data_IF_311717796860
#
_entry.id   IF_311717796860
#
_cell.length_a   1.000
_cell.length_b   1.000
_cell.length_c   1.000
_cell.angle_alpha   90.00
_cell.angle_beta   90.00
_cell.angle_gamma   90.00
#
_symmetry.space_group_name_H-M   'P 1'
#
loop_
_entity.id
_entity.type
_entity.pdbx_description
1 polymer ?
#
# COMPACT_ATOMS: atom_id res chain seq x y z
N UNK A 1 -13.69 -29.47 8.00
CA UNK A 1 -12.82 -28.31 8.59
C UNK A 1 -11.75 -28.22 7.05
N UNK A 2 -10.97 -27.11 6.46
CA UNK A 2 -10.14 -26.58 5.62
C UNK A 2 -9.26 -27.46 5.92
N UNK A 3 -8.15 -27.49 5.50
CA UNK A 3 -6.52 -28.86 5.62
C UNK A 3 -5.58 -26.94 6.01
N UNK A 4 -4.94 -27.53 6.68
CA UNK A 4 -4.04 -25.88 7.57
C UNK A 4 -2.91 -25.35 5.88
N UNK A 5 -2.92 -25.59 4.50
CA UNK A 5 -2.34 -25.48 3.77
C UNK A 5 -3.21 -24.56 3.34
N UNK A 6 -4.00 -25.23 2.87
CA UNK A 6 -5.39 -24.25 2.20
C UNK A 6 -5.87 -22.83 3.02
N UNK A 7 -5.93 -23.23 4.54
CA UNK A 7 -6.08 -21.80 5.51
C UNK A 7 -4.95 -21.30 5.16
N UNK A 8 -3.78 -21.37 4.83
CA UNK A 8 -2.54 -20.31 4.94
C UNK A 8 -2.73 -19.61 3.29
N UNK A 9 -2.82 -20.27 2.65
CA UNK A 9 -3.23 -19.63 0.90
C UNK A 9 -4.15 -18.78 0.93
N UNK A 10 -5.53 -19.12 1.76
CA UNK A 10 -6.33 -18.48 2.18
C UNK A 10 -6.16 -16.60 2.93
N UNK A 11 -5.28 -17.15 3.55
CA UNK A 11 -5.08 -15.78 5.12
C UNK A 11 -3.82 -14.93 3.88
N UNK A 12 -3.36 -15.80 2.85
CA UNK A 12 -2.34 -14.75 2.15
C UNK A 12 -3.13 -13.85 1.66
N UNK A 13 -3.89 -14.32 0.58
CA UNK A 13 -4.46 -13.82 -0.24
C UNK A 13 -5.64 -12.54 0.38
N UNK A 14 -6.50 -13.12 1.14
CA UNK A 14 -6.86 -11.85 2.51
C UNK A 14 -5.65 -10.98 2.60
N UNK A 15 -4.45 -11.17 3.27
CA UNK A 15 -3.91 -9.82 3.08
C UNK A 15 -3.56 -8.92 2.49
N UNK A 16 -3.81 -9.75 1.25
CA UNK A 16 -3.72 -9.44 -0.23
C UNK A 16 -4.67 -8.36 -0.50
N UNK A 17 -5.57 -8.49 -0.06
CA UNK A 17 -6.78 -7.55 -0.60
C UNK A 17 -6.95 -6.62 0.61
N UNK A 18 -6.74 -6.87 2.09
CA UNK A 18 -6.52 -6.60 2.84
C UNK A 18 -5.66 -4.65 2.80
N UNK A 19 -4.30 -4.96 2.02
CA UNK A 19 -3.33 -4.50 1.23
C UNK A 19 -4.22 -3.27 0.05
N UNK A 20 -4.88 -4.28 -0.62
CA UNK A 20 -5.39 -3.60 -1.92
C UNK A 20 -6.36 -2.41 -1.14
N UNK A 21 -7.42 -2.83 -0.47
CA UNK A 21 -8.40 -1.91 0.22
C UNK A 21 -7.59 -0.62 1.02
N UNK A 22 -6.47 -0.81 1.33
CA UNK A 22 -6.00 0.20 2.16
C UNK A 22 -5.09 0.96 1.24
N UNK A 23 -4.61 0.40 -0.03
CA UNK A 23 -3.93 1.24 -0.80
C UNK A 23 -5.10 2.03 -1.73
N UNK A 24 -6.09 1.53 -2.34
CA UNK A 24 -7.26 2.03 -2.92
C UNK A 24 -8.07 3.34 -2.03
N UNK A 25 -8.15 2.85 -1.01
CA UNK A 25 -8.92 4.17 0.15
C UNK A 25 -8.05 4.81 0.84
N UNK A 26 -7.18 4.73 1.44
CA UNK A 26 -6.44 5.37 2.19
C UNK A 26 -5.23 6.28 1.27
N UNK A 27 -5.36 5.89 0.07
CA UNK A 27 -4.03 5.96 -0.92
C UNK A 27 -5.13 7.28 -1.39
N UNK A 28 -6.03 7.34 -1.91
CA UNK A 28 -6.36 8.62 -2.28
C UNK A 28 -6.38 9.63 -1.47
N UNK A 29 -6.41 9.30 -0.34
CA UNK A 29 -6.53 10.55 1.01
C UNK A 29 -4.86 11.14 1.14
N UNK A 30 -3.83 10.54 0.96
CA UNK A 30 -2.51 10.59 1.02
C UNK A 30 -2.18 11.32 -0.57
N UNK A 31 -3.10 10.53 -1.82
CA UNK A 31 -2.38 11.39 -2.75
C UNK A 31 -3.32 12.78 -3.18
N UNK A 32 -4.66 13.07 -2.31
CA UNK A 32 -4.70 14.62 -2.40
C UNK A 32 -3.62 15.52 -1.70
N UNK A 33 -3.41 14.65 -0.68
CA UNK A 33 -2.42 15.54 0.29
C UNK A 33 -1.26 15.57 -0.65
N UNK A 34 -0.38 14.95 -1.18
CA UNK A 34 0.97 14.91 -1.36
C UNK A 34 0.45 16.32 -2.78
N UNK A 35 -0.75 16.00 -3.27
CA UNK A 35 -0.78 16.96 -4.59
C UNK A 35 -1.37 18.60 -4.31
N UNK A 36 -1.80 18.38 -2.64
CA UNK A 36 -1.88 20.21 -2.09
C UNK A 36 -0.90 21.23 -2.60
N UNK A 37 0.28 21.07 -2.69
CA UNK A 37 1.35 22.06 -2.78
C UNK A 37 1.09 22.30 -4.24
N UNK A 38 0.36 21.47 -5.05
CA UNK A 38 1.12 21.55 -6.54
C UNK A 38 -0.34 21.34 -7.37
N UNK A 39 -1.60 21.29 -6.59
CA UNK A 39 -2.39 21.55 -7.41
C UNK A 39 -3.11 23.29 -7.06
N UNK A 40 -3.39 23.25 -5.73
CA UNK A 40 -4.17 24.33 -4.90
C UNK A 40 -2.85 25.45 -5.03
N UNK A 41 -3.26 26.69 -5.77
CA UNK A 41 -2.68 27.60 -5.75
C UNK A 41 -3.09 28.97 -4.31
N UNK A 42 -4.23 28.83 -3.98
CA UNK A 42 -4.81 29.82 -2.90
C UNK A 42 -5.52 29.33 -2.16
N UNK A 43 -6.02 29.52 -0.86
CA UNK A 43 -6.34 28.94 0.45
C UNK A 43 -7.67 28.33 -0.02
N UNK A 44 -8.64 29.21 -0.66
CA UNK A 44 -9.69 28.08 -1.15
C UNK A 44 -9.75 26.72 -1.91
N UNK A 45 -8.81 27.15 -2.72
CA UNK A 45 -9.04 26.20 -3.71
C UNK A 45 -8.06 24.97 -2.75
N UNK A 46 -6.97 25.00 -1.64
CA UNK A 46 -6.86 24.12 -0.43
C UNK A 46 -7.63 23.26 0.56
N UNK A 47 -9.02 24.29 0.42
CA UNK A 47 -10.04 23.95 1.20
C UNK A 47 -10.99 22.90 1.07
N UNK A 48 -10.97 23.30 -0.57
CA UNK A 48 -11.49 22.07 -1.74
C UNK A 48 -11.04 21.09 -1.41
N UNK A 49 -9.67 20.87 -2.07
CA UNK A 49 -8.65 19.54 -1.78
C UNK A 49 -9.04 19.30 -0.25
N UNK A 50 -8.34 19.90 0.60
CA UNK A 50 -8.84 19.50 2.13
C UNK A 50 -10.51 18.68 2.40
N UNK A 51 -11.39 19.19 1.87
CA UNK A 51 -12.49 18.28 2.12
C UNK A 51 -12.91 17.92 1.14
N UNK A 52 -12.26 17.84 0.03
CA UNK A 52 -12.71 16.41 -0.79
C UNK A 52 -12.32 14.96 -0.24
N UNK A 53 -11.47 15.31 0.33
CA UNK A 53 -11.11 13.95 1.72
C UNK A 53 -11.91 13.66 2.96
N UNK A 54 -11.99 15.31 3.29
CA UNK A 54 -12.23 15.58 5.07
C UNK A 54 -13.03 14.57 5.73
N UNK A 55 -13.86 13.91 4.73
CA UNK A 55 -15.36 13.30 5.55
C UNK A 55 -14.96 11.48 5.66
N UNK A 56 -13.92 11.04 4.67
CA UNK A 56 -13.82 9.42 4.60
C UNK A 56 -12.24 9.28 5.15
N UNK A 57 -11.35 10.13 5.60
CA UNK A 57 -9.91 9.53 5.70
C UNK A 57 -9.32 9.33 7.43
N UNK A 58 -10.11 9.30 7.80
CA UNK A 58 -10.63 8.45 9.11
C UNK A 58 -11.10 7.05 8.77
N UNK A 59 -12.16 6.86 8.16
CA UNK A 59 -12.40 5.27 7.78
C UNK A 59 -11.49 4.71 7.06
N UNK A 60 -10.80 5.69 6.28
CA UNK A 60 -10.34 4.70 5.52
C UNK A 60 -8.75 4.03 5.83
N UNK A 61 -8.38 5.01 7.02
CA UNK A 61 -6.84 4.55 7.02
C UNK A 61 -7.26 3.35 8.13
N UNK A 62 -8.08 3.23 8.82
CA UNK A 62 -8.92 1.80 9.21
C UNK A 62 -7.95 0.85 8.90
N UNK A 63 -7.78 0.75 7.44
CA UNK A 63 -7.31 -0.27 6.45
C UNK A 63 -5.88 -0.85 7.10
N UNK A 64 -5.02 0.62 7.09
CA UNK A 64 -3.60 0.10 7.78
C UNK A 64 -3.72 -0.43 9.12
N UNK A 65 -4.47 -0.40 10.16
CA UNK A 65 -4.65 -0.81 11.06
C UNK A 65 -5.00 -2.32 11.07
N UNK A 66 -6.12 -2.41 10.12
CA UNK A 66 -6.56 -3.75 9.94
C UNK A 66 -5.38 -4.71 9.35
N UNK A 67 -4.41 -4.55 8.66
CA UNK A 67 -3.43 -5.03 7.43
C UNK A 67 -2.51 -5.38 9.09
N UNK A 68 -2.08 -4.28 9.54
CA UNK A 68 -1.39 -4.72 10.89
C UNK A 68 -1.77 -6.01 11.76
N UNK A 69 -3.05 -5.51 12.19
CA UNK A 69 -3.66 -6.15 12.93
C UNK A 69 -3.76 -7.84 12.39
N UNK A 70 -4.25 -8.04 11.13
CA UNK A 70 -4.69 -9.40 10.55
C UNK A 70 -2.88 -10.17 10.26
N UNK A 71 -1.76 -9.30 10.28
CA UNK A 71 -0.30 -9.94 10.10
C UNK A 71 0.00 -10.59 11.44
N UNK A 72 -0.14 -9.44 12.84
CA UNK A 72 -0.13 -9.94 13.72
C UNK A 72 -0.73 -11.28 14.12
N UNK A 73 -2.14 -11.51 13.68
CA UNK A 73 -3.11 -12.34 14.05
C UNK A 73 -2.28 -13.76 13.24
N UNK A 74 -1.97 -13.23 11.62
CA UNK A 74 -1.91 -14.76 11.12
C UNK A 74 -0.40 -14.78 10.84
N UNK A 75 0.48 -14.00 11.33
CA UNK A 75 1.90 -14.59 10.97
C UNK A 75 2.45 -13.94 12.02
N UNK A 76 2.22 -14.00 13.34
CA UNK A 76 3.01 -13.46 14.42
C UNK A 76 4.56 -13.02 14.33
N UNK A 77 5.17 -14.20 13.59
CA UNK A 77 6.98 -14.80 13.89
C UNK A 77 6.95 -13.04 12.46
N UNK A 78 6.51 -13.15 11.22
CA UNK A 78 6.58 -11.79 10.43
C UNK A 78 6.35 -10.83 11.05
N UNK A 79 5.35 -10.59 11.52
CA UNK A 79 4.95 -9.43 12.30
C UNK A 79 6.35 -8.34 13.40
N UNK A 80 6.58 -9.85 14.31
CA UNK A 80 7.65 -9.50 15.38
C UNK A 80 8.89 -8.99 14.68
N UNK A 81 9.30 -9.92 13.16
CA UNK A 81 10.62 -9.75 12.98
C UNK A 81 10.73 -8.27 11.61
N UNK A 82 9.38 -8.09 11.69
CA UNK A 82 9.12 -6.83 10.32
C UNK A 82 8.71 -5.63 10.83
N UNK A 83 8.79 -5.62 12.45
CA UNK A 83 8.53 -4.57 13.30
C UNK A 83 10.19 -3.90 13.69
N UNK A 84 10.66 -5.23 14.43
CA UNK A 84 12.14 -5.44 14.61
C UNK A 84 12.73 -4.59 13.38
N UNK A 85 12.97 -5.26 12.60
CA UNK A 85 13.41 -4.95 11.22
C UNK A 85 13.50 -3.42 10.55
N UNK A 86 12.14 -3.23 10.38
CA UNK A 86 12.24 -1.67 9.87
C UNK A 86 11.57 -0.36 11.49
N UNK A 87 12.12 -0.89 12.75
CA UNK A 87 11.74 -0.02 13.95
C UNK A 87 11.60 1.35 13.57
N UNK A 88 12.69 2.02 12.89
CA UNK A 88 12.73 2.92 12.77
C UNK A 88 11.90 3.43 11.87
N UNK A 89 11.79 2.70 10.76
CA UNK A 89 11.05 3.32 9.22
C UNK A 89 9.21 3.25 9.86
N UNK A 90 9.06 1.96 10.97
CA UNK A 90 7.81 2.12 11.56
C UNK A 90 7.94 3.60 12.26
N UNK A 91 8.34 3.69 13.28
CA UNK A 91 8.76 5.44 13.93
C UNK A 91 8.25 6.26 12.89
N UNK A 92 9.09 6.87 12.24
CA UNK A 92 8.55 7.62 10.85
C UNK A 92 7.68 7.68 10.16
N UNK A 93 6.84 6.47 9.97
CA UNK A 93 5.27 6.60 9.58
C UNK A 93 4.39 6.95 10.32
N UNK A 94 4.52 6.53 11.52
CA UNK A 94 3.83 6.84 12.95
C UNK A 94 3.76 8.38 13.30
N UNK A 95 4.86 8.75 12.98
CA UNK A 95 4.99 9.89 13.20
C UNK A 95 4.72 11.49 11.99
N UNK A 96 4.67 10.74 11.15
CA UNK A 96 4.01 11.26 9.52
C UNK A 96 2.33 11.29 9.61
N UNK A 97 1.91 10.09 10.30
CA UNK A 97 0.21 10.14 10.47
C UNK A 97 -0.24 10.45 11.07
N UNK A 98 0.53 11.05 12.65
CA UNK A 98 0.25 11.94 13.28
C UNK A 98 -0.45 13.21 13.32
N UNK A 99 0.41 14.44 12.01
CA UNK A 99 0.41 15.06 11.62
C UNK A 99 -1.07 15.64 10.52
N UNK A 100 -1.47 13.99 10.45
CA UNK A 100 -2.95 14.01 9.09
C UNK A 100 -3.89 14.57 10.01
N UNK A 101 -4.50 14.04 11.29
CA UNK A 101 -5.48 14.46 11.80
C UNK A 101 -5.03 15.73 12.80
N UNK A 102 -3.62 16.24 13.10
CA UNK A 102 -3.93 17.53 14.02
C UNK A 102 -3.89 18.59 12.40
N UNK A 103 -3.82 18.12 11.41
CA UNK A 103 -3.86 19.46 9.97
C UNK A 103 -5.83 19.56 9.99
N UNK A 104 -5.99 18.17 9.64
CA UNK A 104 -7.46 18.71 9.76
C UNK A 104 -8.26 19.40 10.75
N UNK A 105 -7.87 19.44 11.79
CA UNK A 105 -8.55 19.81 13.00
C UNK A 105 -7.72 21.04 13.33
N UNK A 106 -6.96 21.36 13.24
CA UNK A 106 -5.91 22.63 13.34
C UNK A 106 -6.23 23.73 12.31
N UNK A 107 -5.86 23.69 11.36
CA UNK A 107 -5.40 24.28 10.37
C UNK A 107 -6.57 25.69 10.16
N UNK A 108 -8.11 25.21 10.50
CA UNK A 108 -8.89 26.27 10.16
C UNK A 108 -9.19 26.86 11.81
N UNK A 109 -8.72 26.37 12.98
CA UNK A 109 -9.07 27.12 14.13
C UNK A 109 -8.08 28.57 14.17
N UNK A 110 -6.89 28.93 13.60
CA UNK A 110 -6.53 30.38 13.59
C UNK A 110 -6.61 30.86 12.43
N UNK A 111 -6.99 32.27 12.44
CA UNK A 111 -6.83 32.72 10.90
C UNK A 111 -5.82 33.23 10.93
N UNK A 112 -4.49 32.79 10.71
CA UNK A 112 -2.94 33.23 10.25
C UNK A 112 -2.80 32.36 9.19
N UNK A 113 -2.10 33.04 8.26
CA UNK A 113 -1.40 32.53 6.69
C UNK A 113 -0.34 31.51 7.58
N UNK A 114 0.73 31.99 8.51
CA UNK A 114 1.53 31.15 8.82
C UNK A 114 1.38 29.90 9.33
N UNK A 115 0.25 30.03 10.15
CA UNK A 115 -0.36 28.64 10.65
C UNK A 115 -0.68 27.67 9.92
N UNK A 116 -1.49 28.21 8.87
CA UNK A 116 -2.29 27.22 7.89
C UNK A 116 -0.94 26.61 6.99
N UNK A 117 -0.15 27.38 6.24
CA UNK A 117 1.00 26.84 6.12
C UNK A 117 1.77 26.04 6.32
N UNK A 118 1.60 26.09 7.73
CA UNK A 118 2.32 24.65 8.72
C UNK A 118 1.91 23.90 9.15
N UNK A 119 0.24 23.77 8.97
CA UNK A 119 -0.62 22.49 8.66
C UNK A 119 -0.97 22.29 7.39
N UNK A 120 -0.88 22.79 6.73
CA UNK A 120 -0.30 22.58 4.84
C UNK A 120 0.49 21.58 5.07
N UNK A 121 1.76 22.10 5.00
CA UNK A 121 2.97 21.42 5.27
C UNK A 121 3.12 19.96 5.95
N UNK A 122 2.66 19.92 7.31
CA UNK A 122 1.76 18.53 7.99
C UNK A 122 1.27 17.62 7.54
N UNK A 123 0.27 17.92 6.70
CA UNK A 123 -0.60 17.24 5.82
C UNK A 123 -0.09 16.41 4.64
N UNK A 124 1.00 17.76 4.07
CA UNK A 124 1.70 16.62 2.80
C UNK A 124 2.56 15.88 3.34
N UNK A 125 3.64 15.71 4.84
CA UNK A 125 4.73 15.00 4.85
C UNK A 125 3.73 14.10 5.41
N UNK A 126 2.57 13.94 6.21
CA UNK A 126 1.74 13.03 7.10
C UNK A 126 0.97 11.93 5.28
N UNK A 127 1.14 12.72 4.13
CA UNK A 127 0.88 11.99 2.72
C UNK A 127 1.80 11.28 2.13
N UNK A 128 2.70 12.12 2.38
CA UNK A 128 4.04 11.67 1.38
C UNK A 128 5.15 10.34 2.28
N UNK A 129 5.33 10.62 3.42
CA UNK A 129 6.02 9.91 4.11
C UNK A 129 5.76 8.29 4.10
N UNK A 130 4.41 7.86 4.37
CA UNK A 130 3.54 6.48 4.67
C UNK A 130 4.36 5.43 2.99
N UNK A 131 3.51 6.18 2.00
CA UNK A 131 3.82 5.26 0.97
C UNK A 131 4.77 5.40 0.27
N UNK A 132 5.93 6.24 0.47
CA UNK A 132 7.45 6.27 -0.12
C UNK A 132 7.89 4.90 1.11
N UNK A 133 7.84 4.74 2.19
CA UNK A 133 8.37 3.90 3.11
C UNK A 133 7.75 2.89 2.89
N UNK A 134 6.36 2.66 2.63
CA UNK A 134 6.12 1.29 2.46
C UNK A 134 6.54 0.48 1.40
N UNK A 135 6.45 1.34 0.00
CA UNK A 135 7.24 1.15 -0.82
C UNK A 135 8.64 0.88 -0.54
N UNK A 136 9.83 1.77 -0.13
CA UNK A 136 11.12 1.13 0.05
C UNK A 136 11.38 -0.43 0.95
N UNK A 137 9.94 -0.33 2.12
CA UNK A 137 9.78 -1.99 2.54
C UNK A 137 9.85 -2.93 1.81
N UNK A 138 8.78 -2.77 0.90
CA UNK A 138 8.55 -3.71 -0.23
C UNK A 138 9.73 -4.39 -0.67
N UNK A 139 10.17 -3.09 -1.20
CA UNK A 139 11.33 -3.31 -2.14
C UNK A 139 12.67 -3.92 -0.86
N UNK A 140 12.52 -4.00 0.00
CA UNK A 140 13.92 -4.60 1.24
C UNK A 140 13.26 -6.14 0.95
N UNK A 141 12.08 -6.97 1.28
CA UNK A 141 11.55 -7.66 1.17
C UNK A 141 12.09 -8.73 -0.36
N UNK A 142 12.22 -7.89 -1.64
CA UNK A 142 13.05 -8.70 -2.61
C UNK A 142 14.64 -8.84 -2.66
N UNK A 143 15.04 -7.82 -1.91
CA UNK A 143 16.61 -8.14 -1.38
C UNK A 143 16.88 -8.85 -0.20
N UNK A 144 15.86 -9.17 0.44
CA UNK A 144 16.09 -9.86 1.51
C UNK A 144 16.65 -9.29 2.78
N UNK A 145 15.61 -9.29 4.06
CA UNK A 145 16.11 -8.49 5.40
C UNK A 145 17.11 -9.03 5.53
N UNK A 146 17.87 -8.08 6.42
CA UNK A 146 18.67 -8.71 7.30
C UNK A 146 18.46 -9.30 8.96
N UNK A 147 18.10 -10.22 8.70
CA UNK A 147 17.72 -11.45 9.85
C UNK A 147 17.90 -12.08 10.19
N UNK A 148 18.43 -13.05 11.48
CA UNK A 148 18.50 -14.58 11.33
C UNK A 148 17.59 -14.80 12.94
N UNK A 149 17.17 -16.52 12.57
CA UNK A 149 16.75 -16.80 13.87
C UNK A 149 17.32 -17.97 14.91
N UNK A 150 17.45 -17.50 15.92
CA UNK A 150 18.47 -18.81 17.02
C UNK A 150 17.79 -19.84 17.28
N UNK A 151 18.42 -20.77 17.66
CA UNK A 151 17.57 -22.41 17.90
C UNK A 151 16.32 -22.31 18.59
N UNK A 152 16.51 -21.00 19.18
CA UNK A 152 15.16 -21.41 20.02
C UNK A 152 14.21 -19.97 19.68
N UNK A 153 14.28 -19.54 18.57
CA UNK A 153 13.11 -18.94 17.35
C UNK A 153 13.27 -17.71 18.36
N UNK A 154 14.09 -17.21 18.45
CA UNK A 154 14.47 -15.39 18.65
C UNK A 154 15.03 -14.57 17.61
N UNK A 155 14.51 -13.44 17.21
CA UNK A 155 14.83 -12.83 16.30
C UNK A 155 16.11 -12.31 16.70
N UNK A 156 17.03 -12.17 15.50
CA UNK A 156 18.62 -11.43 15.74
C UNK A 156 18.47 -10.29 14.45
N UNK A 157 18.23 -8.98 14.31
CA UNK A 157 18.42 -8.11 13.28
C UNK A 157 19.87 -7.34 13.22
N UNK A 158 20.81 -7.80 11.68
CA UNK A 158 21.89 -7.10 11.82
C UNK A 158 21.80 -5.80 11.19
N UNK A 159 21.04 -5.56 10.82
CA UNK A 159 20.89 -4.13 9.68
C UNK A 159 20.61 -2.98 10.38
N UNK A 160 20.90 -1.87 9.59
CA UNK A 160 20.89 -0.52 10.40
C UNK A 160 20.06 0.21 9.05
N UNK A 161 19.09 1.12 9.37
CA UNK A 161 18.51 2.30 8.78
C UNK A 161 19.14 2.45 7.23
N UNK A 162 19.88 2.67 7.72
CA UNK A 162 20.35 3.33 5.81
C UNK A 162 20.78 2.11 4.72
N UNK A 163 20.84 0.84 5.91
CA UNK A 163 20.73 -0.06 4.25
C UNK A 163 19.28 0.08 3.72
N UNK A 164 18.05 0.24 4.72
CA UNK A 164 16.98 -0.01 3.77
C UNK A 164 16.79 1.06 2.77
N UNK A 165 17.82 2.08 2.53
CA UNK A 165 18.10 3.07 1.55
C UNK A 165 18.64 2.36 0.09
N UNK A 166 18.51 1.21 0.19
CA UNK A 166 19.05 0.95 -1.51
C UNK A 166 18.69 1.40 -2.65
N UNK A 167 19.42 1.84 -3.84
CA UNK A 167 18.61 2.37 -4.45
C UNK A 167 17.25 1.30 -5.41
N UNK A 168 17.22 0.29 -5.45
CA UNK A 168 16.08 -0.57 -5.36
C UNK A 168 14.71 -0.24 -4.79
N UNK A 169 15.06 -0.10 -3.34
CA UNK A 169 13.78 0.13 -2.34
C UNK A 169 13.63 1.68 -3.01
N UNK A 170 14.29 2.35 -3.19
CA UNK A 170 14.07 3.79 -3.54
C UNK A 170 13.37 3.62 -4.76
N UNK A 171 13.33 3.03 -5.75
CA UNK A 171 13.01 3.17 -6.98
C UNK A 171 11.04 2.34 -6.52
N UNK A 172 11.42 1.25 -5.45
CA UNK A 172 9.94 0.84 -5.55
C UNK A 172 9.28 2.17 -3.90
N UNK A 173 9.81 3.02 -3.50
CA UNK A 173 9.27 3.73 -3.05
C UNK A 173 8.53 4.41 -3.77
N UNK A 174 9.28 4.89 -4.68
CA UNK A 174 8.50 6.19 -5.95
C UNK A 174 7.98 5.29 -6.42
N UNK A 175 7.67 4.07 -7.22
CA UNK A 175 6.63 3.26 -7.76
C UNK A 175 5.30 3.81 -6.29
N UNK A 176 5.62 3.38 -5.24
CA UNK A 176 4.01 3.49 -4.13
C UNK A 176 3.58 5.17 -4.15
N UNK A 177 4.59 5.70 -4.37
CA UNK A 177 4.22 7.00 -4.04
C UNK A 177 3.65 8.09 -5.44
N UNK A 178 3.99 7.17 -7.20
CA UNK A 178 3.52 7.79 -8.17
C UNK A 178 1.86 6.91 -8.10
N UNK A 179 1.95 5.19 -6.97
CA UNK A 179 0.57 4.70 -7.52
C UNK A 179 -0.62 5.78 -6.60
N UNK A 180 0.08 6.37 -5.73
CA UNK A 180 -0.73 7.10 -4.52
C UNK A 180 -1.13 8.46 -5.42
N UNK A 181 -0.20 9.08 -5.56
CA UNK A 181 -0.21 10.70 -6.65
C UNK A 181 -1.09 10.40 -7.55
N UNK A 182 -1.43 9.05 -8.89
CA UNK A 182 -2.16 8.95 -9.58
C UNK A 182 -3.71 8.72 -8.54
N UNK A 183 -4.40 8.05 -7.95
CA UNK A 183 -5.37 7.69 -6.85
C UNK A 183 -5.92 8.88 -7.13
N UNK A 184 -5.41 9.10 -6.15
CA UNK A 184 -5.19 11.06 -5.26
C UNK A 184 -5.85 12.10 -6.95
N UNK A 185 -4.82 12.05 -7.49
CA UNK A 185 -4.98 12.89 -8.76
C UNK A 185 -6.65 12.41 -9.48
N UNK A 186 -6.78 10.96 -9.59
CA UNK A 186 -8.06 11.03 -10.52
C UNK A 186 -9.26 10.94 -9.25
N UNK A 187 -9.29 10.86 -7.95
CA UNK A 187 -10.01 11.47 -7.21
C UNK A 187 -10.89 12.56 -7.06
N UNK A 188 -9.42 13.47 -6.94
CA UNK A 188 -9.88 15.47 -7.68
C UNK A 188 -10.83 15.45 -8.86
N UNK A 189 -10.30 14.60 -9.52
CA UNK A 189 -10.98 14.71 -11.20
C UNK A 189 -12.76 14.33 -10.97
N UNK A 190 -13.06 13.36 -9.99
CA UNK A 190 -14.07 12.89 -9.54
C UNK A 190 -15.20 13.87 -8.97
N UNK A 191 -14.08 15.00 -7.98
CA UNK A 191 -14.78 15.43 -6.98
C UNK A 191 -14.53 16.87 -6.95
N UNK A 192 -13.95 17.69 -8.29
CA UNK A 192 -13.92 18.68 -8.09
C UNK A 192 -14.35 19.00 -9.68
N UNK A 193 -14.49 20.19 -10.20
CA UNK A 193 -14.63 20.96 -11.43
C UNK A 193 -13.64 21.99 -11.64
N UNK A 194 -13.74 22.29 -12.69
CA UNK A 194 -12.52 23.49 -13.33
C UNK A 194 -10.96 23.57 -13.45
N UNK A 195 -10.68 24.19 -13.16
CA UNK A 195 -9.39 24.06 -12.98
C UNK A 195 -8.30 23.20 -11.80
N UNK A 196 -8.98 23.05 -10.94
CA UNK A 196 -8.59 22.25 -10.01
C UNK A 196 -8.51 20.82 -10.66
N UNK A 197 -9.81 20.67 -11.43
CA UNK A 197 -9.94 19.15 -12.15
C UNK A 197 -8.90 19.11 -13.25
N UNK A 198 -8.57 20.10 -14.26
CA UNK A 198 -7.38 20.24 -15.33
C UNK A 198 -6.08 19.97 -14.65
N UNK A 199 -5.63 20.59 -13.72
CA UNK A 199 -4.58 20.38 -12.71
C UNK A 199 -4.45 18.79 -12.11
N UNK A 200 -5.55 18.39 -11.94
CA UNK A 200 -5.52 16.97 -11.08
C UNK A 200 -4.76 15.72 -12.68
N UNK A 201 -5.45 16.18 -13.75
CA UNK A 201 -5.39 15.11 -14.74
C UNK A 201 -4.19 15.58 -15.29
N UNK A 202 -2.95 16.35 -15.43
CA UNK A 202 -2.08 16.57 -15.47
C UNK A 202 -1.04 16.01 -14.40
N UNK A 203 -1.61 15.99 -13.29
CA UNK A 203 -0.54 14.94 -12.39
C UNK A 203 -1.17 13.93 -12.36
N UNK A 204 -2.24 13.33 -12.50
CA UNK A 204 -2.80 11.70 -13.29
C UNK A 204 -1.55 11.45 -14.65
N UNK A 205 -1.63 12.46 -15.73
CA UNK A 205 -0.75 11.76 -16.68
C UNK A 205 0.50 11.89 -16.26
N UNK A 206 1.38 12.54 -15.14
CA UNK A 206 2.88 12.30 -15.23
C UNK A 206 2.70 11.10 -14.21
N UNK A 207 2.09 10.56 -13.27
CA UNK A 207 1.81 9.51 -12.14
C UNK A 207 1.97 8.82 -13.11
N UNK A 208 0.89 8.17 -14.03
CA UNK A 208 0.85 7.45 -15.05
C UNK A 208 1.92 6.93 -15.40
N UNK A 209 2.40 7.55 -16.47
CA UNK A 209 3.91 7.97 -17.03
C UNK A 209 5.38 7.19 -16.19
N UNK A 210 4.68 7.64 -14.99
CA UNK A 210 5.77 7.21 -14.06
C UNK A 210 5.85 5.89 -13.12
N UNK A 211 4.66 5.39 -13.40
CA UNK A 211 4.09 4.10 -12.82
C UNK A 211 5.13 3.02 -13.97
N UNK A 212 4.61 3.32 -14.76
CA UNK A 212 4.66 2.61 -16.50
C UNK A 212 6.37 2.24 -16.19
N UNK A 213 7.23 3.46 -16.19
CA UNK A 213 9.07 3.07 -16.24
C UNK A 213 9.27 2.73 -14.97
N UNK A 214 8.51 3.21 -13.86
CA UNK A 214 9.10 2.61 -12.45
C UNK A 214 9.01 1.25 -12.15
N UNK A 215 7.45 0.79 -12.75
CA UNK A 215 7.49 -0.57 -12.66
C UNK A 215 7.98 -1.61 -13.68
N UNK A 216 8.24 -1.07 -15.20
CA UNK A 216 9.40 -1.63 -15.62
C UNK A 216 10.49 -2.17 -15.13
N UNK A 217 10.66 -0.58 -14.89
CA UNK A 217 12.69 -0.57 -14.75
C UNK A 217 12.79 -1.76 -13.07
N UNK A 218 11.75 -1.56 -12.17
CA UNK A 218 11.89 -2.56 -11.35
C UNK A 218 11.54 -4.20 -11.12
N UNK A 219 10.94 -4.37 -12.41
CA UNK A 219 10.73 -5.65 -12.81
C UNK A 219 12.11 -6.29 -13.55
N UNK A 220 12.60 -5.03 -14.63
CA UNK A 220 14.08 -5.48 -15.09
C UNK A 220 14.87 -5.98 -13.97
N UNK A 221 15.06 -4.80 -13.21
CA UNK A 221 16.16 -5.40 -11.80
C UNK A 221 15.84 -6.36 -11.56
N UNK A 222 14.54 -7.02 -10.68
CA UNK A 222 14.22 -8.21 -9.98
C UNK A 222 15.00 -9.09 -11.10
N UNK A 223 14.91 -9.18 -12.38
CA UNK A 223 14.80 -9.91 -13.27
C UNK A 223 17.07 -10.43 -13.52
N UNK A 224 17.45 -9.38 -13.39
CA UNK A 224 18.83 -8.92 -13.92
C UNK A 224 19.89 -8.55 -13.18
N UNK A 225 19.32 -8.34 -11.36
CA UNK A 225 20.31 -7.54 -10.89
C UNK A 225 20.17 -7.71 -9.35
N UNK A 226 18.91 -8.95 -9.26
CA UNK A 226 17.99 -9.23 -7.86
C UNK A 226 18.24 -11.05 -7.61
N UNK A 227 19.15 -11.51 -6.98
CA UNK A 227 19.29 -13.05 -6.45
C UNK A 227 17.77 -13.04 -6.17
N UNK A 228 16.74 -14.47 -6.37
CA UNK A 228 15.57 -14.81 -5.62
C UNK A 228 16.08 -16.15 -5.01
N UNK A 229 14.72 -16.19 -3.85
CA UNK A 229 14.93 -17.01 -3.07
C UNK A 229 14.33 -18.32 -3.78
N UNK A 230 14.33 -19.39 -3.16
CA UNK A 230 13.80 -20.77 -3.44
C UNK A 230 13.73 -21.25 -2.51
N UNK A 231 12.03 -22.40 -2.49
CA UNK A 231 12.41 -23.11 -1.74
C UNK A 231 12.64 -24.15 -2.22
N UNK A 232 13.61 -24.73 -1.51
CA UNK A 232 13.42 -26.35 -2.00
C UNK A 232 12.93 -27.72 -1.51
N UNK A 233 12.48 -27.72 0.34
CA UNK A 233 11.99 -28.70 0.50
C UNK A 233 11.42 -27.68 1.94
N UNK A 234 10.05 -27.78 1.84
CA UNK A 234 9.13 -27.64 2.76
C UNK A 234 7.67 -28.18 2.77
N UNK A 235 7.23 -28.60 4.22
CA UNK A 235 6.12 -29.30 4.22
C UNK A 235 4.91 -28.10 4.63
N UNK A 236 3.96 -27.59 3.54
CA UNK A 236 2.95 -27.15 3.35
C UNK A 236 1.58 -27.36 4.73
N UNK A 237 1.48 -28.44 5.30
CA UNK A 237 0.34 -29.08 6.25
C UNK A 237 1.66 -29.12 7.54
N UNK A 238 2.72 -28.77 7.53
CA UNK A 238 3.60 -29.23 8.37
C UNK A 238 3.28 -28.08 9.67
N UNK A 239 4.51 -28.26 11.05
CA UNK A 239 4.04 -27.51 12.01
C UNK A 239 4.88 -25.59 11.46
N UNK A 240 4.55 -25.06 11.76
CA UNK A 240 4.92 -23.78 11.88
C UNK A 240 6.29 -23.52 12.56
N UNK A 241 7.44 -23.79 12.01
CA UNK A 241 8.71 -23.47 12.23
C UNK A 241 9.41 -23.52 11.16
N UNK A 242 10.00 -21.84 10.61
CA UNK A 242 11.15 -21.50 9.72
C UNK A 242 12.12 -22.18 9.34
N UNK A 243 12.85 -22.90 10.44
CA UNK A 243 13.71 -24.09 11.09
C UNK A 243 14.25 -25.19 9.85
N UNK A 244 12.58 -26.03 9.42
CA UNK A 244 12.24 -27.30 9.29
C UNK A 244 12.25 -26.76 7.77
N UNK A 245 13.10 -26.33 6.98
CA UNK A 245 13.17 -26.11 5.30
C UNK A 245 14.33 -26.15 4.50
N UNK A 246 14.41 -26.23 3.52
CA UNK A 246 15.74 -25.73 2.40
C UNK A 246 15.19 -24.35 1.90
N UNK A 247 16.32 -23.89 1.72
CA UNK A 247 16.14 -22.38 0.89
C UNK A 247 17.12 -22.35 0.18
N UNK A 248 17.46 -22.14 -1.40
CA UNK A 248 18.42 -21.70 -1.88
C UNK A 248 18.25 -20.45 -2.74
N UNK A 249 19.12 -19.70 -3.30
CA UNK A 249 19.25 -18.17 -3.57
C UNK A 249 19.87 -18.07 -4.93
N UNK A 250 19.42 -18.06 -6.06
CA UNK A 250 19.32 -18.43 -7.29
C UNK A 250 19.23 -16.69 -7.78
N UNK A 251 20.21 -16.82 -8.96
CA UNK A 251 19.61 -15.39 -9.88
C UNK A 251 18.44 -15.32 -10.28
N UNK A 252 18.04 -14.79 -10.85
CA UNK A 252 16.65 -14.53 -11.82
C UNK A 252 15.55 -14.94 -11.30
N UNK A 253 15.54 -15.75 -10.21
CA UNK A 253 14.12 -17.02 -9.83
C UNK A 253 13.14 -16.62 -9.29
N UNK A 254 13.12 -14.92 -8.43
CA UNK A 254 12.03 -14.13 -8.83
C UNK A 254 10.93 -14.11 -9.94
N UNK A 255 11.46 -14.92 -11.32
CA UNK A 255 10.42 -14.85 -12.36
C UNK A 255 9.95 -16.40 -12.69
N UNK A 256 10.57 -17.18 -11.64
CA UNK A 256 10.32 -18.50 -11.77
C UNK A 256 8.54 -18.92 -11.28
N UNK A 257 8.02 -18.15 -10.71
CA UNK A 257 6.54 -17.94 -11.26
C UNK A 257 5.66 -17.93 -12.17
N UNK A 258 6.21 -16.74 -13.11
CA UNK A 258 6.08 -16.30 -14.34
C UNK A 258 6.00 -17.56 -15.79
N UNK A 259 7.37 -18.12 -15.71
CA UNK A 259 8.05 -18.74 -16.20
C UNK A 259 7.15 -20.32 -16.13
N UNK A 260 6.56 -20.32 -15.14
CA UNK A 260 6.12 -21.82 -14.61
C UNK A 260 4.36 -21.79 -15.38
N UNK A 261 4.13 -20.84 -15.02
CA UNK A 261 2.98 -20.34 -15.27
C UNK A 261 2.49 -18.89 -15.87
N UNK A 262 2.59 -19.23 -17.49
CA UNK A 262 2.65 -17.97 -18.47
C UNK A 262 1.40 -17.10 -18.37
N UNK A 263 0.33 -17.60 -17.51
CA UNK A 263 -1.28 -16.83 -17.51
C UNK A 263 -0.76 -15.66 -16.30
N UNK A 264 0.23 -16.19 -15.37
CA UNK A 264 0.31 -15.23 -14.19
C UNK A 264 0.78 -13.53 -15.15
N UNK A 265 1.47 -13.62 -16.19
CA UNK A 265 1.97 -12.61 -17.02
C UNK A 265 1.44 -11.47 -17.13
N UNK A 266 -0.47 -11.94 -17.26
CA UNK A 266 -1.54 -11.08 -17.25
C UNK A 266 -1.31 -9.96 -15.94
N UNK A 267 -1.32 -10.55 -14.54
CA UNK A 267 -1.38 -9.07 -13.76
C UNK A 267 -0.54 -8.21 -13.80
N UNK A 268 0.90 -8.43 -14.44
CA UNK A 268 1.94 -7.12 -14.50
C UNK A 268 1.55 -6.47 -15.29
N UNK A 269 1.17 -7.38 -16.65
CA UNK A 269 0.51 -6.67 -17.71
C UNK A 269 -0.15 -5.54 -17.98
N UNK A 270 -1.20 -5.76 -17.25
CA UNK A 270 -2.80 -5.28 -16.44
C UNK A 270 -1.82 -4.12 -15.54
N UNK A 271 -1.03 -4.04 -15.13
CA UNK A 271 -0.40 -3.11 -14.26
C UNK A 271 0.28 -2.15 -14.88
N UNK A 272 0.59 -2.77 -15.89
CA UNK A 272 1.26 -1.58 -16.88
C UNK A 272 0.67 -0.61 -18.28
N UNK A 273 -0.52 -1.28 -18.23
CA UNK A 273 -1.72 -0.74 -19.14
C UNK A 273 -2.40 -0.03 -18.61
N UNK A 274 -3.24 -0.77 -17.14
CA UNK A 274 -4.20 0.29 -16.49
C UNK A 274 -4.25 1.35 -16.10
N UNK A 275 -3.32 2.28 -15.86
CA UNK A 275 -2.24 3.61 -15.60
C UNK A 275 -2.70 4.05 -16.76
N UNK A 276 -2.62 3.77 -17.92
CA UNK A 276 -2.43 4.41 -18.99
C UNK A 276 -4.04 4.40 -19.09
N UNK A 277 -4.91 3.68 -19.24
CA UNK A 277 -6.33 3.39 -19.44
C UNK A 277 -7.12 4.54 -18.67
N UNK A 278 -6.54 4.42 -17.33
CA UNK A 278 -7.29 5.72 -16.13
C UNK A 278 -6.88 7.01 -16.69
N UNK A 279 -5.85 7.27 -17.17
CA UNK A 279 -5.32 8.69 -17.59
C UNK A 279 -6.52 9.05 -19.22
N UNK A 280 -6.79 7.98 -19.74
CA UNK A 280 -7.35 8.36 -21.16
C UNK A 280 -8.61 8.42 -20.74
N UNK A 281 -9.43 7.51 -19.74
CA UNK A 281 -10.64 7.93 -19.62
C UNK A 281 -11.38 9.21 -18.73
N UNK A 282 -9.86 9.37 -17.80
CA UNK A 282 -10.31 10.74 -17.15
C UNK A 282 -10.05 12.22 -18.52
N UNK A 283 -9.51 11.72 -19.34
CA UNK A 283 -9.42 12.74 -20.51
C UNK A 283 -10.73 12.85 -20.82
N UNK A 284 -11.22 11.37 -21.40
CA UNK A 284 -12.22 11.78 -22.02
C UNK A 284 -13.73 12.09 -20.87
N UNK A 285 -13.38 12.90 -19.92
CA UNK A 285 -14.33 12.94 -18.52
C UNK A 285 -15.28 11.25 -17.40
N UNK A 286 -14.82 10.97 -18.23
CA UNK A 286 -15.20 9.31 -17.05
C UNK A 286 -14.01 9.11 -16.05
N UNK A 287 -14.56 10.07 -15.11
CA UNK A 287 -13.57 10.06 -13.65
C UNK A 287 -14.13 8.47 -13.05
N UNK A 288 -15.15 8.22 -13.43
CA UNK A 288 -15.62 6.45 -12.31
C UNK A 288 -14.83 5.87 -12.85
N UNK A 289 -15.05 5.90 -14.50
CA UNK A 289 -13.85 4.09 -15.08
C UNK A 289 -12.42 4.47 -14.34
N UNK A 290 -11.89 5.89 -14.70
CA UNK A 290 -10.61 6.95 -14.05
C UNK A 290 -10.36 5.99 -13.09
N UNK A 291 -10.98 5.93 -12.18
CA UNK A 291 -11.34 5.57 -10.64
C UNK A 291 -10.91 4.05 -10.54
N UNK A 292 -11.71 3.29 -11.38
CA UNK A 292 -11.91 1.81 -11.26
C UNK A 292 -10.29 1.79 -11.77
N UNK A 293 -9.71 2.31 -13.21
CA UNK A 293 -8.66 1.44 -13.76
C UNK A 293 -7.67 2.19 -12.99
N UNK A 294 -7.39 3.09 -12.03
CA UNK A 294 -6.69 3.08 -11.27
C UNK A 294 -6.42 2.15 -10.11
N UNK A 295 -7.40 2.05 -9.69
CA UNK A 295 -7.84 1.09 -8.42
C UNK A 295 -7.27 -0.63 -8.53
N UNK A 296 -7.72 -0.59 -10.13
CA UNK A 296 -6.91 -2.19 -10.29
C UNK A 296 -5.58 -1.80 -10.84
N UNK A 297 -5.06 -0.63 -11.21
CA UNK A 297 -3.60 -1.00 -11.27
C UNK A 297 -2.97 -1.21 -9.72
N UNK A 298 -3.66 -0.44 -8.89
CA UNK A 298 -2.93 -0.85 -7.51
C UNK A 298 -2.93 -2.15 -6.87
N UNK A 299 -4.31 -2.62 -7.40
CA UNK A 299 -4.10 -4.20 -7.00
C UNK A 299 -3.46 -4.89 -7.73
N UNK A 300 -3.06 -4.76 -9.11
CA UNK A 300 -2.09 -5.53 -10.25
C UNK A 300 -0.92 -5.28 -9.61
N UNK A 301 -0.29 -4.19 -8.86
CA UNK A 301 1.08 -4.28 -8.70
C UNK A 301 1.19 -4.55 -7.39
N UNK A 302 0.38 -4.91 -6.15
CA UNK A 302 0.29 -5.67 -4.81
C UNK A 302 0.25 -6.75 -5.40
N UNK A 303 -0.50 -7.56 -5.94
CA UNK A 303 -0.39 -8.87 -6.37
C UNK A 303 0.51 -9.86 -7.38
N UNK A 304 1.13 -8.43 -7.93
CA UNK A 304 2.55 -8.75 -8.31
C UNK A 304 3.41 -9.15 -7.92
N UNK A 305 3.86 -8.44 -6.68
CA UNK A 305 4.84 -8.17 -5.61
C UNK A 305 4.44 -9.44 -4.76
N UNK A 306 3.19 -9.52 -4.66
CA UNK A 306 3.08 -11.06 -3.40
C UNK A 306 3.15 -12.43 -4.40
N UNK A 307 3.03 -12.50 -5.86
CA UNK A 307 2.77 -13.30 -6.98
C UNK A 307 4.60 -13.61 -6.88
N UNK A 308 5.56 -12.73 -6.84
CA UNK A 308 6.79 -12.50 -6.63
C UNK A 308 7.41 -13.65 -5.56
N UNK A 309 7.25 -12.55 -5.21
CA UNK A 309 7.67 -13.33 -3.60
C UNK A 309 7.10 -14.17 -2.78
N UNK A 310 5.85 -15.13 -3.29
CA UNK A 310 5.52 -16.05 -3.20
C UNK A 310 6.07 -17.52 -3.18
N UNK A 311 6.61 -18.36 -2.30
CA UNK A 311 6.25 -18.95 -1.00
C UNK A 311 6.37 -17.96 0.35
N UNK A 312 7.34 -16.90 -0.33
CA UNK A 312 7.84 -16.29 1.05
C UNK A 312 7.11 -15.14 1.26
N UNK A 313 7.34 -14.70 2.30
CA UNK A 313 6.17 -13.27 3.09
C UNK A 313 7.71 -12.23 3.71
N UNK A 314 8.95 -12.96 4.08
CA UNK A 314 10.13 -11.94 4.61
C UNK A 314 11.02 -12.82 4.53
N UNK A 315 11.85 -12.86 3.53
CA UNK A 315 13.11 -13.74 2.95
C UNK A 315 14.02 -12.92 3.83
N UNK A 316 15.22 -14.05 4.12
CA UNK A 316 16.12 -13.39 5.24
C UNK A 316 17.91 -13.56 4.12
N UNK A 317 18.34 -12.00 4.11
CA UNK A 317 19.57 -12.60 3.48
C UNK A 317 20.80 -12.55 4.35
N UNK A 318 20.99 -12.80 5.12
CA UNK A 318 21.95 -13.02 6.62
C UNK A 318 22.03 -14.77 6.71
N UNK A 319 20.82 -15.06 6.90
CA UNK A 319 20.56 -16.70 7.17
C UNK A 319 19.38 -17.06 5.78
N UNK A 320 19.08 -17.80 4.48
CA UNK A 320 18.46 -18.08 3.95
C UNK A 320 17.58 -18.70 4.90
N UNK A 321 17.81 -19.82 5.72
CA UNK A 321 17.39 -20.74 6.51
C UNK A 321 16.16 -20.15 7.17
N UNK A 322 16.55 -18.99 7.50
CA UNK A 322 15.37 -18.12 8.96
C UNK A 322 14.52 -17.25 7.63
N UNK A 323 14.80 -17.45 6.32
CA UNK A 323 13.55 -16.94 5.66
C UNK A 323 12.12 -17.22 6.24
N UNK A 324 11.18 -16.22 6.14
CA UNK A 324 9.88 -16.79 6.55
C UNK A 324 8.59 -17.10 5.27
N UNK A 325 8.35 -17.93 5.56
CA UNK A 325 7.42 -18.64 4.29
C UNK A 325 5.63 -18.10 4.73
N UNK A 326 5.00 -18.40 3.70
CA UNK A 326 3.20 -18.37 4.46
C UNK A 326 3.10 -19.96 5.15
N UNK A 327 3.51 -20.87 4.62
CA UNK A 327 3.84 -22.01 5.24
C UNK A 327 4.72 -22.66 6.49
N UNK A 328 5.19 -21.75 7.62
CA UNK A 328 6.27 -21.83 8.49
C UNK A 328 6.35 -20.89 9.31
N UNK A 329 5.58 -20.11 9.09
CA UNK A 329 5.66 -18.66 10.15
C UNK A 329 3.88 -18.19 10.76
N UNK A 330 3.14 -19.07 10.34
CA UNK A 330 1.77 -18.77 10.45
C UNK A 330 1.07 -18.78 12.09
N UNK A 331 0.34 -18.40 12.67
CA UNK A 331 -0.99 -19.51 13.48
C UNK A 331 -1.12 -20.37 13.61
N UNK A 332 -1.64 -21.25 14.73
CA UNK A 332 -2.21 -22.21 14.57
C UNK A 332 -3.43 -22.70 14.45
N UNK A 333 -3.85 -23.55 13.29
CA UNK A 333 -4.93 -23.99 12.60
C UNK A 333 -6.06 -23.43 13.24
N UNK A 334 -6.10 -24.02 14.11
CA UNK A 334 -7.41 -23.55 15.16
C UNK A 334 -7.70 -22.03 15.19
N UNK A 335 -6.70 -21.11 15.19
CA UNK A 335 -6.87 -19.60 15.03
C UNK A 335 -7.00 -19.40 13.60
N UNK A 336 -6.60 -19.59 12.97
CA UNK A 336 -6.61 -19.64 11.21
C UNK A 336 -8.37 -19.71 10.77
N UNK A 337 -8.56 -20.21 11.67
CA UNK A 337 -10.30 -20.99 11.04
C UNK A 337 -11.28 -19.86 12.01
N UNK A 338 -11.39 -20.11 13.33
CA UNK A 338 -11.79 -18.84 14.51
C UNK A 338 -11.93 -17.55 13.46
N UNK A 339 -10.99 -16.84 12.80
CA UNK A 339 -10.28 -16.10 12.58
C UNK A 339 -11.20 -15.71 11.24
N UNK A 340 -11.18 -17.19 10.29
CA UNK A 340 -11.90 -16.67 9.04
C UNK A 340 -13.24 -16.69 9.09
N UNK A 341 -13.90 -17.43 10.22
CA UNK A 341 -15.09 -16.98 10.10
C UNK A 341 -15.69 -15.89 11.18
N UNK A 342 -14.73 -15.02 11.34
CA UNK A 342 -15.21 -13.63 12.09
C UNK A 342 -14.91 -12.42 10.68
N UNK A 343 -14.19 -13.18 9.44
CA UNK A 343 -13.54 -12.03 8.64
C UNK A 343 -14.85 -12.42 7.75
N UNK A 344 -15.23 -13.26 7.06
CA UNK A 344 -16.70 -13.91 6.45
C UNK A 344 -17.98 -13.32 7.23
N UNK A 345 -17.92 -12.88 8.11
CA UNK A 345 -19.24 -12.25 8.70
C UNK A 345 -19.48 -10.65 9.05
N UNK A 346 -17.98 -10.36 9.30
CA UNK A 346 -17.16 -9.01 9.65
C UNK A 346 -17.25 -8.31 8.40
N UNK A 347 -16.66 -8.86 7.29
CA UNK A 347 -15.92 -7.99 6.12
C UNK A 347 -17.09 -7.36 5.34
N UNK A 348 -18.16 -8.31 4.96
CA UNK A 348 -18.98 -7.96 3.95
C UNK A 348 -20.10 -6.52 4.84
N UNK A 349 -19.99 -6.57 5.86
CA UNK A 349 -20.86 -5.48 6.75
C UNK A 349 -19.86 -4.25 6.57
N UNK A 350 -18.93 -4.65 7.29
CA UNK A 350 -17.94 -3.36 6.74
C UNK A 350 -17.72 -2.61 5.36
N UNK A 351 -17.50 -3.78 4.30
CA UNK A 351 -17.79 -3.01 2.71
C UNK A 351 -18.89 -2.31 2.73
N UNK A 352 -20.16 -2.75 2.95
CA UNK A 352 -21.50 -2.49 2.29
C UNK A 352 -22.15 -1.03 3.06
N UNK A 353 -21.00 -0.90 4.36
CA UNK A 353 -21.36 0.31 5.25
C UNK A 353 -20.34 1.47 4.83
N UNK A 354 -19.12 0.75 4.09
CA UNK A 354 -18.25 1.82 3.43
C UNK A 354 -18.61 2.18 1.93
N UNK A 355 -19.30 1.03 1.33
CA UNK A 355 -19.78 1.49 0.13
C UNK A 355 -20.94 2.43 0.33
N UNK A 356 -21.86 2.07 1.23
CA UNK A 356 -22.90 3.49 1.47
C UNK A 356 -22.85 4.73 1.96
N UNK A 357 -21.62 4.93 2.53
CA UNK A 357 -21.02 6.24 3.00
C UNK A 357 -20.43 6.75 1.80
N UNK A 358 -19.71 6.18 1.06
CA UNK A 358 -19.29 6.99 -0.22
C UNK A 358 -20.23 7.37 -1.25
N UNK A 359 -21.69 6.38 -1.20
CA UNK A 359 -22.62 6.44 -1.99
C UNK A 359 -23.59 7.92 -1.78
N UNK A 360 -23.59 8.45 -0.61
CA UNK A 360 -24.24 9.08 0.57
C UNK A 360 -23.06 10.53 0.19
N UNK A 361 -22.37 10.08 -0.68
CA UNK A 361 -21.33 11.63 0.12
C UNK A 361 -20.89 11.95 -1.78
N UNK A 362 -21.31 11.20 -2.46
CA UNK A 362 -21.20 11.47 -3.93
C UNK A 362 -21.38 13.13 -4.44
N UNK A 363 -21.18 13.26 -4.88
CA UNK A 363 -20.59 14.86 -5.31
C UNK A 363 -19.51 15.74 -5.68
N UNK A 364 -20.02 16.53 -6.24
CA UNK A 364 -18.72 17.76 -6.36
C UNK A 364 -18.59 18.54 -5.23
N UNK A 365 -17.55 18.66 -5.10
CA UNK A 365 -16.91 20.06 -4.39
C UNK A 365 -16.49 21.25 -4.72
N UNK A 366 -17.31 22.71 -4.53
CA UNK A 366 -16.89 23.30 -5.30
C UNK A 366 -16.96 25.07 -4.19
N UNK A 367 -16.49 25.68 -4.54
CA UNK A 367 -16.54 26.98 -4.03
C UNK A 367 -17.92 27.65 -3.50
N UNK A 368 -18.97 27.80 -4.29
CA UNK A 368 -20.47 27.81 -3.44
C UNK A 368 -20.61 27.21 -2.90
N UNK A 369 -20.49 25.36 -2.33
CA UNK A 369 -20.61 24.49 -1.81
C UNK A 369 -20.05 24.80 -0.21
N UNK A 370 -18.61 25.26 -0.25
CA UNK A 370 -17.97 25.85 0.71
C UNK A 370 -18.47 27.39 2.01
N UNK A 371 -18.81 27.87 1.20
CA UNK A 371 -19.42 29.33 0.82
C UNK A 371 -20.46 28.74 2.00
N UNK A 372 -20.95 28.14 1.30
CA UNK A 372 -22.88 27.81 1.66
C UNK A 372 -22.74 27.05 3.35
N UNK A 373 -21.73 26.45 2.98
CA UNK A 373 -21.28 24.88 4.56
C UNK A 373 -20.43 25.44 4.96
N UNK A 374 -19.85 26.89 5.46
CA UNK A 374 -18.77 27.24 6.05
C UNK A 374 -18.69 26.55 7.64
N UNK A 375 -19.60 25.81 8.59
CA UNK A 375 -19.73 25.57 9.31
C UNK A 375 -19.49 24.52 9.63
N UNK A 376 -19.84 23.14 8.82
CA UNK A 376 -19.68 22.16 8.81
C UNK A 376 -18.52 21.47 8.10
N UNK A 377 -17.70 21.90 7.39
CA UNK A 377 -16.45 22.11 6.72
C UNK A 377 -14.99 22.31 6.85
N UNK A 378 -14.30 21.63 7.19
CA UNK A 378 -12.77 21.83 7.63
C UNK A 378 -12.06 23.23 6.91
#
# INVERSE_FOLDING_TARGET
MLDYETLRFIWWLLIGVILVAFMVTDGFDMGVGCLLPLIARNDDERRVLINSVGAHWEGNQVWLILAGGALFAAWPRVYAAAFSGFYVAMILVLCALFFRPLAFDYRGKIANARWRALWDTGLVIGSLVPPVVFGIAFGNLFLGVPFAFTPQLHVDYFGTFWQLLSPFALLCGLLSLSLVIMQGGVWLQLKTEGVIRQRALSATRHSALLIVICFLLAGYWLWAGVDGFVLLTQDANGPSNPLLKGVAILPGAWMNHFIRSPLLLIIPLLGMILPILAFYACLRGQTIRGFLFASLTQACVIFTAGITLFPFVMPSSVSPLSSLTVWDSTSSQMTLEIMLVIVLIFLPIVLLYTLWSYYKMLGCINLETLRRNDHELY
#
